data_IF_983153203817
#
_entry.id   IF_983153203817
#
_cell.length_a   1.000
_cell.length_b   1.000
_cell.length_c   1.000
_cell.angle_alpha   90.00
_cell.angle_beta   90.00
_cell.angle_gamma   90.00
#
_symmetry.space_group_name_H-M   'P 1'
#
loop_
_entity.id
_entity.type
_entity.pdbx_description
1 polymer ?
#
# COMPACT_ATOMS: atom_id res chain seq x y z
N UNK A 1 22.92 6.77 13.53
CA UNK A 1 21.86 6.64 13.57
C UNK A 1 21.41 5.31 14.23
N UNK A 2 21.55 4.05 12.67
CA UNK A 2 21.36 2.74 12.68
C UNK A 2 22.17 1.94 14.13
N UNK A 3 23.52 2.79 14.44
CA UNK A 3 24.56 2.50 15.46
C UNK A 3 24.31 3.20 16.64
N UNK A 4 23.36 4.30 16.64
CA UNK A 4 23.43 5.69 17.86
C UNK A 4 21.89 4.97 18.76
N UNK A 5 22.22 4.02 20.06
CA UNK A 5 20.79 3.44 20.91
C UNK A 5 20.05 4.99 21.21
N UNK A 6 20.66 6.12 21.44
CA UNK A 6 20.36 7.48 21.75
C UNK A 6 19.68 8.45 20.43
N UNK A 7 17.94 8.07 21.57
CA UNK A 7 17.07 8.70 19.96
C UNK A 7 17.03 10.55 20.02
N UNK A 8 18.15 10.97 19.99
CA UNK A 8 18.92 12.48 20.28
C UNK A 8 19.77 12.77 19.11
N UNK A 9 19.17 12.10 18.03
CA UNK A 9 19.74 12.73 16.20
C UNK A 9 19.22 12.93 15.19
N UNK A 10 17.61 12.60 15.28
CA UNK A 10 16.83 12.60 14.30
C UNK A 10 16.10 13.69 14.01
N UNK A 11 16.42 14.27 13.13
CA UNK A 11 16.01 16.08 12.82
C UNK A 11 14.70 15.65 12.42
N UNK A 12 13.73 14.93 11.85
CA UNK A 12 12.65 15.19 11.12
C UNK A 12 11.38 14.16 12.49
N UNK A 13 10.45 14.68 12.46
CA UNK A 13 9.24 14.08 12.97
C UNK A 13 9.26 12.22 12.87
N UNK A 14 9.90 12.44 11.60
CA UNK A 14 9.50 10.80 11.14
C UNK A 14 10.24 9.75 11.48
N UNK A 15 10.61 9.54 12.79
CA UNK A 15 11.19 8.55 14.04
C UNK A 15 10.23 7.44 13.89
N UNK A 16 9.35 8.09 13.61
CA UNK A 16 8.16 6.72 14.07
C UNK A 16 8.06 5.51 12.84
N UNK A 17 8.24 6.13 11.61
CA UNK A 17 7.94 5.04 10.80
C UNK A 17 8.74 3.88 10.35
N UNK A 18 8.69 2.38 9.92
CA UNK A 18 9.32 1.49 9.51
C UNK A 18 11.19 1.84 9.00
N UNK A 19 11.94 1.48 9.44
CA UNK A 19 13.27 2.01 8.49
C UNK A 19 13.45 1.38 6.70
N UNK A 20 12.56 0.87 6.45
CA UNK A 20 12.58 0.68 5.05
C UNK A 20 12.95 1.81 3.85
N UNK A 21 11.79 2.69 3.87
CA UNK A 21 12.38 4.05 3.33
C UNK A 21 13.83 4.61 3.65
N UNK A 22 14.05 4.67 4.55
CA UNK A 22 15.61 5.05 4.84
C UNK A 22 16.73 4.23 4.56
N UNK A 23 16.71 3.30 4.54
CA UNK A 23 17.24 1.51 3.97
C UNK A 23 17.32 1.55 2.76
N UNK A 24 16.17 2.14 1.97
CA UNK A 24 16.27 1.98 0.41
C UNK A 24 16.95 3.58 0.00
N UNK A 25 16.88 4.54 0.86
CA UNK A 25 17.75 5.63 0.43
C UNK A 25 19.55 5.50 0.65
N UNK A 26 19.70 4.52 1.70
CA UNK A 26 20.77 4.17 2.31
C UNK A 26 21.69 3.22 1.09
N UNK A 27 21.06 1.96 0.82
CA UNK A 27 21.51 1.30 -0.11
C UNK A 27 22.10 1.40 -1.32
N UNK A 28 22.03 2.49 -2.36
CA UNK A 28 22.55 2.74 -3.55
C UNK A 28 23.60 3.93 -3.04
N UNK A 29 23.86 4.41 -2.13
CA UNK A 29 24.79 5.41 -1.81
C UNK A 29 25.84 4.44 -0.98
N UNK A 30 25.79 3.72 -0.11
CA UNK A 30 27.03 2.14 0.19
C UNK A 30 27.36 1.86 -0.97
N UNK A 31 26.06 1.38 -2.20
CA UNK A 31 27.13 0.98 -2.84
C UNK A 31 28.27 1.86 -4.42
N UNK A 32 27.46 3.26 -3.81
CA UNK A 32 28.56 4.67 -4.44
C UNK A 32 30.01 4.86 -3.80
N UNK A 33 30.34 4.78 -2.41
CA UNK A 33 30.96 4.64 -1.58
C UNK A 33 30.74 6.05 -0.63
N UNK A 34 29.36 6.40 -0.86
CA UNK A 34 29.45 8.26 0.10
C UNK A 34 28.07 8.19 -0.03
N UNK A 35 27.98 9.20 0.55
CA UNK A 35 26.77 10.54 0.81
C UNK A 35 26.80 10.43 -0.96
N UNK A 36 25.74 10.82 -1.78
CA UNK A 36 25.06 11.38 -2.77
C UNK A 36 23.80 11.52 -2.65
N UNK A 37 23.21 12.80 -3.23
CA UNK A 37 22.24 13.01 -2.91
C UNK A 37 21.25 12.60 -4.23
N UNK A 38 21.82 13.03 -5.18
CA UNK A 38 21.11 11.94 -6.35
C UNK A 38 21.22 10.09 -6.26
N UNK A 39 22.26 10.19 -6.07
CA UNK A 39 22.07 8.24 -5.78
C UNK A 39 21.00 8.04 -5.08
N UNK A 40 21.23 8.61 -3.60
CA UNK A 40 20.00 8.16 -2.61
C UNK A 40 18.66 8.59 -3.44
N UNK A 41 18.47 9.55 -4.50
CA UNK A 41 16.43 9.49 -4.88
C UNK A 41 16.85 8.37 -6.34
N UNK A 42 17.90 7.40 -6.53
CA UNK A 42 17.48 6.69 -7.65
C UNK A 42 16.58 5.73 -6.95
N UNK A 43 15.85 4.98 -5.98
CA UNK A 43 14.95 4.17 -5.85
C UNK A 43 13.70 4.80 -6.33
N UNK A 44 13.39 5.96 -6.18
CA UNK A 44 12.16 6.87 -6.27
C UNK A 44 11.93 6.70 -7.50
N UNK A 45 12.81 7.03 -8.39
CA UNK A 45 12.29 6.77 -10.03
C UNK A 45 12.38 5.15 -10.29
N UNK A 46 13.05 4.43 -9.38
CA UNK A 46 12.88 3.31 -9.78
C UNK A 46 11.52 2.58 -9.28
N UNK A 47 10.74 2.92 -8.35
CA UNK A 47 9.13 2.75 -7.54
C UNK A 47 8.53 3.43 -8.70
N UNK A 48 8.50 4.27 -9.32
CA UNK A 48 7.61 5.06 -10.20
C UNK A 48 8.00 4.44 -11.77
N UNK A 49 8.62 3.57 -12.17
CA UNK A 49 8.84 2.37 -13.56
C UNK A 49 8.83 1.28 -12.79
N UNK A 50 8.45 0.61 -11.40
CA UNK A 50 8.04 -0.69 -11.08
C UNK A 50 6.52 -0.62 -11.13
N UNK A 51 5.79 0.63 -10.96
CA UNK A 51 4.83 1.21 -10.80
C UNK A 51 4.13 0.93 -12.19
N UNK A 52 4.72 2.09 -12.86
CA UNK A 52 4.19 1.80 -14.25
C UNK A 52 4.33 0.37 -14.93
N UNK A 53 5.24 0.25 -15.22
CA UNK A 53 5.90 -1.72 -16.14
C UNK A 53 4.79 -2.52 -15.58
N UNK A 54 4.62 -2.44 -14.08
CA UNK A 54 3.66 -3.28 -13.48
C UNK A 54 2.53 -3.12 -13.95
N UNK A 55 1.64 -2.08 -14.08
CA UNK A 55 0.43 -1.24 -14.08
C UNK A 55 0.37 -1.99 -15.55
N UNK A 56 1.27 -1.54 -16.65
CA UNK A 56 0.69 -2.02 -18.32
C UNK A 56 0.71 -3.34 -18.32
N UNK A 57 1.61 -4.02 -17.39
CA UNK A 57 1.87 -5.90 -17.18
C UNK A 57 0.37 -6.30 -17.03
N UNK A 58 -0.36 -5.65 -15.84
CA UNK A 58 -1.27 -6.06 -14.98
C UNK A 58 -2.33 -5.62 -16.19
N UNK A 59 -2.69 -4.76 -16.80
CA UNK A 59 -3.44 -4.54 -17.57
C UNK A 59 -3.64 -5.16 -18.60
N UNK A 60 -2.29 -5.77 -19.77
CA UNK A 60 -2.29 -6.53 -20.71
C UNK A 60 -2.64 -7.81 -20.07
N UNK A 61 -2.30 -8.52 -19.04
CA UNK A 61 -3.07 -9.58 -18.60
C UNK A 61 -4.51 -10.11 -18.21
N UNK A 62 -4.77 -8.69 -18.09
CA UNK A 62 -6.24 -8.28 -17.72
C UNK A 62 -7.09 -7.91 -19.12
N UNK A 63 -6.52 -8.18 -20.35
CA UNK A 63 -7.10 -8.06 -21.66
C UNK A 63 -7.11 -6.56 -22.28
N UNK A 64 -6.70 -5.93 -21.85
CA UNK A 64 -6.34 -4.06 -22.32
C UNK A 64 -5.42 -4.51 -23.65
N UNK A 65 -5.89 -3.55 -25.15
CA UNK A 65 -4.83 -3.96 -25.78
C UNK A 65 -3.85 -2.80 -25.77
N UNK A 66 -3.06 -3.00 -26.55
CA UNK A 66 -1.69 -2.30 -26.20
C UNK A 66 -1.45 -0.60 -26.03
N UNK A 67 -2.54 0.35 -27.08
CA UNK A 67 -2.39 1.60 -26.70
C UNK A 67 -3.16 1.42 -25.45
N UNK A 68 -4.65 1.04 -25.34
CA UNK A 68 -5.28 1.38 -24.31
C UNK A 68 -4.15 1.14 -23.22
N UNK A 69 -3.65 0.65 -22.43
CA UNK A 69 -2.90 0.04 -21.46
C UNK A 69 -1.66 0.99 -21.38
N UNK A 70 -1.09 1.58 -22.63
CA UNK A 70 -0.31 2.86 -22.50
C UNK A 70 -0.95 4.04 -22.01
N UNK A 71 -1.68 4.38 -22.75
CA UNK A 71 -2.51 5.22 -22.05
C UNK A 71 -2.82 5.57 -20.86
N UNK A 72 -3.63 4.85 -20.30
CA UNK A 72 -3.54 4.12 -18.88
C UNK A 72 -2.48 4.41 -17.88
N UNK A 73 -1.27 3.65 -18.35
CA UNK A 73 0.12 4.20 -17.67
C UNK A 73 0.66 5.77 -17.85
N UNK A 74 0.18 6.45 -18.91
CA UNK A 74 0.70 7.74 -18.97
C UNK A 74 -0.01 8.70 -18.44
N UNK A 75 -1.46 8.24 -18.08
CA UNK A 75 -2.21 9.08 -16.80
C UNK A 75 -1.74 8.52 -15.46
N UNK A 76 -1.59 7.58 -15.31
CA UNK A 76 -0.95 7.24 -13.76
C UNK A 76 -0.10 7.86 -14.02
N UNK A 77 1.37 8.08 -14.54
CA UNK A 77 2.38 8.50 -14.57
C UNK A 77 2.66 10.03 -14.78
N UNK A 78 1.10 10.59 -15.15
CA UNK A 78 0.86 11.98 -14.85
C UNK A 78 0.17 12.96 -14.24
N UNK A 79 0.32 11.91 -13.51
CA UNK A 79 -0.53 12.26 -11.92
C UNK A 79 0.25 13.66 -11.65
N UNK A 80 0.07 14.45 -11.11
CA UNK A 80 0.66 15.72 -10.27
C UNK A 80 1.40 15.30 -8.78
N UNK A 81 0.63 14.54 -8.09
CA UNK A 81 0.48 13.96 -6.76
C UNK A 81 1.42 12.83 -7.09
N UNK A 82 1.57 11.92 -7.65
CA UNK A 82 2.44 10.86 -8.23
C UNK A 82 4.44 11.26 -8.34
N UNK A 83 4.02 12.59 -9.21
CA UNK A 83 5.37 13.54 -9.57
C UNK A 83 5.73 14.09 -8.47
N UNK A 84 4.97 14.52 -7.09
CA UNK A 84 5.63 15.18 -5.89
C UNK A 84 6.38 14.21 -5.38
N UNK A 85 5.64 13.11 -5.05
CA UNK A 85 6.41 12.01 -4.60
C UNK A 85 7.66 11.31 -5.02
N UNK A 86 7.66 11.53 -6.48
CA UNK A 86 8.87 10.67 -7.06
C UNK A 86 9.86 11.80 -6.98
N UNK A 87 9.82 13.10 -6.81
CA UNK A 87 10.38 14.16 -6.83
C UNK A 87 11.41 14.11 -5.80
N UNK A 88 10.54 14.60 -4.55
CA UNK A 88 10.79 14.34 -3.16
C UNK A 88 11.71 13.24 -2.37
N UNK A 89 12.54 12.79 -2.60
CA UNK A 89 12.78 11.24 -1.54
C UNK A 89 12.67 11.28 -0.14
N UNK A 90 12.39 10.23 0.51
CA UNK A 90 11.64 10.54 1.77
C UNK A 90 10.38 9.88 2.24
N UNK A 91 9.40 10.45 0.96
CA UNK A 91 8.11 9.83 0.83
C UNK A 91 7.90 8.64 0.68
N UNK A 92 7.15 8.01 1.97
CA UNK A 92 6.94 6.18 1.80
C UNK A 92 5.48 6.07 1.05
N UNK A 93 4.83 6.87 0.74
CA UNK A 93 3.58 7.22 0.01
C UNK A 93 3.37 6.17 -1.19
N UNK A 94 4.42 6.87 -2.24
CA UNK A 94 4.65 5.91 -3.37
C UNK A 94 5.19 4.97 -3.50
N UNK A 95 5.71 4.64 -1.71
CA UNK A 95 6.09 2.92 -1.93
C UNK A 95 4.87 2.31 -1.65
N UNK A 96 4.59 2.53 -0.60
CA UNK A 96 2.82 2.21 -0.31
C UNK A 96 2.05 2.40 -1.22
N UNK A 97 2.07 3.53 -1.97
CA UNK A 97 1.20 3.51 -3.48
C UNK A 97 1.02 2.31 -4.52
N UNK A 98 2.59 2.35 -4.39
CA UNK A 98 2.82 1.34 -5.87
C UNK A 98 2.69 -0.11 -5.59
N UNK A 99 2.80 -0.59 -4.09
CA UNK A 99 2.51 -1.93 -3.85
C UNK A 99 1.74 -2.57 -3.54
N UNK A 100 0.63 -1.06 -2.86
CA UNK A 100 -1.02 -1.84 -2.38
C UNK A 100 -1.59 -1.74 -4.30
N UNK A 101 -1.57 -0.86 -4.67
CA UNK A 101 -1.96 -0.92 -5.97
C UNK A 101 -1.74 -1.72 -6.96
N UNK A 102 -0.42 -2.35 -6.87
CA UNK A 102 0.02 -3.64 -8.02
C UNK A 102 -0.25 -4.51 -6.79
N UNK A 103 -0.22 -4.83 -5.67
CA UNK A 103 -1.01 -5.68 -4.89
C UNK A 103 -2.56 -6.28 -5.15
N UNK A 104 -3.61 -4.92 -5.58
CA UNK A 104 -4.73 -5.13 -5.49
C UNK A 104 -4.39 -5.23 -7.28
N UNK A 105 -4.29 -5.25 -8.04
CA UNK A 105 -4.39 -5.18 -9.75
C UNK A 105 -4.27 -6.90 -9.51
N UNK A 106 -3.04 -7.69 -9.13
CA UNK A 106 -2.64 -8.90 -9.12
C UNK A 106 -3.81 -9.94 -8.31
N UNK A 107 -4.39 -8.87 -7.29
CA UNK A 107 -5.53 -9.66 -6.64
C UNK A 107 -6.67 -9.82 -6.67
N UNK A 108 -7.02 -8.99 -8.06
CA UNK A 108 -8.40 -8.93 -8.74
C UNK A 108 -7.91 -10.08 -9.94
N UNK A 109 -6.55 -10.00 -10.40
CA UNK A 109 -6.71 -11.20 -11.47
C UNK A 109 -6.79 -12.51 -10.83
N UNK A 110 -6.22 -12.80 -9.78
CA UNK A 110 -6.45 -14.20 -9.01
C UNK A 110 -7.85 -14.55 -8.65
N UNK A 111 -8.65 -13.49 -8.74
CA UNK A 111 -9.77 -13.54 -8.29
C UNK A 111 -10.27 -13.67 -9.54
N UNK A 112 -10.36 -13.22 -10.64
CA UNK A 112 -11.05 -13.87 -12.04
C UNK A 112 -10.36 -14.77 -12.34
N UNK A 113 -9.28 -15.24 -12.50
CA UNK A 113 -8.02 -16.02 -13.58
C UNK A 113 -8.10 -17.56 -12.23
N UNK A 114 -8.16 -17.54 -11.06
CA UNK A 114 -7.34 -18.01 -9.76
C UNK A 114 -6.05 -18.63 -9.93
N UNK A 115 -5.78 -17.42 -10.88
CA UNK A 115 -4.20 -17.96 -11.48
C UNK A 115 -3.30 -17.79 -10.16
N UNK A 116 -2.61 -18.61 -8.83
CA UNK A 116 -1.67 -18.68 -8.09
C UNK A 116 -0.74 -17.74 -7.86
N UNK A 117 0.00 -17.79 -8.68
CA UNK A 117 1.25 -16.44 -9.55
C UNK A 117 0.54 -15.30 -8.91
N UNK A 118 -0.70 -14.99 -9.46
CA UNK A 118 -1.17 -13.51 -8.98
C UNK A 118 -1.75 -14.04 -7.93
N UNK A 119 -1.86 -14.42 -7.18
CA UNK A 119 -2.22 -14.54 -6.08
C UNK A 119 -1.14 -14.82 -5.49
N UNK A 120 -0.32 -15.22 -4.96
CA UNK A 120 1.01 -14.99 -4.72
C UNK A 120 1.81 -13.91 -4.41
N UNK A 121 1.36 -13.02 -6.09
CA UNK A 121 2.05 -11.90 -6.02
C UNK A 121 1.15 -10.83 -4.89
N UNK A 122 -0.04 -10.90 -5.41
CA UNK A 122 -0.90 -9.97 -4.27
C UNK A 122 -0.50 -9.80 -3.15
N UNK A 123 -0.64 -10.77 -2.37
CA UNK A 123 -0.01 -11.62 -0.96
C UNK A 123 1.54 -10.91 -0.75
N UNK A 124 2.52 -11.04 -1.73
CA UNK A 124 3.77 -10.58 -1.02
C UNK A 124 3.60 -9.23 -1.39
N UNK A 125 3.09 -8.17 -2.38
CA UNK A 125 2.73 -7.00 -2.35
C UNK A 125 2.17 -6.33 -1.01
N UNK A 126 1.08 -6.93 -0.82
CA UNK A 126 0.02 -6.34 0.51
C UNK A 126 1.08 -6.88 1.81
N UNK A 127 1.88 -8.11 1.75
CA UNK A 127 3.10 -7.73 3.09
C UNK A 127 3.95 -7.30 3.32
N UNK A 128 4.41 -6.19 2.42
CA UNK A 128 5.28 -5.48 2.25
C UNK A 128 4.35 -3.99 2.56
N UNK A 129 3.14 -3.96 2.31
CA UNK A 129 3.07 -2.40 3.17
C UNK A 129 3.29 -1.98 4.15
N UNK A 130 2.84 -2.94 5.60
CA UNK A 130 3.19 -2.72 7.01
C UNK A 130 4.73 -2.18 6.86
N UNK A 131 5.70 -2.80 6.52
CA UNK A 131 7.21 -2.44 6.18
C UNK A 131 7.36 -1.43 5.54
N UNK A 132 6.91 -0.60 4.92
CA UNK A 132 6.79 0.71 4.34
C UNK A 132 6.51 1.70 5.34
N UNK A 133 5.18 1.60 5.70
CA UNK A 133 4.10 3.05 6.56
C UNK A 133 3.95 2.21 7.48
N UNK A 134 3.58 2.73 8.52
CA UNK A 134 3.21 2.05 9.65
C UNK A 134 1.04 1.91 9.15
N UNK A 135 0.45 2.83 8.56
CA UNK A 135 -0.68 2.58 8.17
C UNK A 135 -1.03 1.85 7.10
N UNK A 136 0.27 1.49 6.63
CA UNK A 136 0.18 0.65 5.23
C UNK A 136 -0.26 -0.92 5.82
N UNK A 137 -0.23 -1.37 7.05
CA UNK A 137 -1.25 -2.94 7.66
C UNK A 137 -2.86 -2.31 7.66
N UNK A 138 -3.41 -1.39 7.51
CA UNK A 138 -4.91 -0.48 7.84
C UNK A 138 -5.32 -0.92 5.76
N UNK A 139 -4.25 -0.74 5.15
CA UNK A 139 -4.17 -0.44 3.57
C UNK A 139 -4.48 -2.25 3.28
N UNK A 140 -3.36 -3.22 3.61
CA UNK A 140 -3.61 -4.61 3.02
C UNK A 140 -4.60 -5.14 3.81
N UNK A 141 -5.51 -4.57 5.07
CA UNK A 141 -6.29 -5.15 5.43
C UNK A 141 -7.61 -4.93 4.41
N UNK A 142 -7.43 -4.02 4.06
CA UNK A 142 -8.80 -3.39 3.09
C UNK A 142 -8.90 -4.66 2.15
N UNK A 143 -7.76 -5.09 1.83
CA UNK A 143 -8.00 -6.42 0.91
C UNK A 143 -8.63 -7.88 1.03
N UNK A 144 -9.02 -7.35 2.82
CA UNK A 144 -9.47 -8.85 3.15
C UNK A 144 -10.78 -9.43 3.23
N UNK A 145 -11.99 -8.28 2.73
CA UNK A 145 -13.35 -8.07 2.80
C UNK A 145 -13.27 -8.79 1.29
N UNK A 146 -12.29 -8.33 0.58
CA UNK A 146 -12.48 -8.75 -0.89
C UNK A 146 -12.18 -10.22 -1.24
N UNK A 147 -11.10 -10.97 -0.09
CA UNK A 147 -10.33 -11.97 -0.50
C UNK A 147 -11.82 -13.25 0.31
N UNK A 148 -12.17 -12.45 1.31
CA UNK A 148 -13.70 -13.39 2.04
C UNK A 148 -14.54 -13.61 0.59
N UNK A 149 -15.06 -12.27 -0.12
CA UNK A 149 -16.17 -12.68 -0.57
C UNK A 149 -15.66 -13.38 -2.01
N UNK A 150 -14.09 -13.78 -2.09
CA UNK A 150 -14.09 -14.47 -3.12
C UNK A 150 -13.70 -16.24 -2.90
N UNK A 151 -13.27 -16.83 -1.42
CA UNK A 151 -13.16 -17.57 -0.92
C UNK A 151 -14.45 -18.18 -0.38
N UNK A 152 -15.38 -17.56 -0.11
CA UNK A 152 -16.44 -17.76 0.73
C UNK A 152 -17.83 -18.22 -0.78
N UNK A 153 -18.35 -19.50 -0.25
CA UNK A 153 -19.41 -19.85 -1.21
C UNK A 153 -20.55 -19.09 -0.23
N UNK A 154 -21.79 -18.88 -2.01
CA UNK A 154 -22.77 -17.91 -1.85
C UNK A 154 -23.76 -18.37 -0.67
N UNK A 155 -23.80 -19.75 -0.27
CA UNK A 155 -24.35 -20.65 0.79
C UNK A 155 -23.85 -20.09 2.72
N UNK A 156 -22.82 -19.47 2.18
CA UNK A 156 -22.37 -18.43 3.73
C UNK A 156 -22.38 -17.19 4.01
N UNK A 157 -23.00 -16.49 3.18
CA UNK A 157 -23.07 -15.14 2.60
C UNK A 157 -24.15 -15.12 3.92
N UNK A 158 -25.59 -15.17 4.29
CA UNK A 158 -26.27 -14.74 5.41
C UNK A 158 -25.36 -14.61 6.10
N UNK A 159 -24.76 -16.16 6.69
CA UNK A 159 -24.06 -15.79 7.80
C UNK A 159 -22.87 -15.07 8.45
N UNK A 160 -22.37 -14.40 7.08
CA UNK A 160 -21.16 -13.61 7.24
C UNK A 160 -22.27 -11.98 7.54
N UNK A 161 -23.10 -11.96 6.99
CA UNK A 161 -23.85 -10.69 7.29
C UNK A 161 -24.45 -11.18 8.48
N UNK A 162 -25.25 -11.68 8.85
CA UNK A 162 -25.39 -12.01 10.48
C UNK A 162 -24.38 -12.14 11.41
N UNK A 163 -23.42 -12.11 10.91
CA UNK A 163 -22.07 -12.37 11.60
C UNK A 163 -21.83 -10.86 11.52
N UNK A 164 -21.96 -9.96 10.87
CA UNK A 164 -21.54 -8.89 11.05
C UNK A 164 -22.69 -7.85 11.71
N UNK A 165 -23.86 -8.20 11.08
CA UNK A 165 -25.41 -7.09 11.74
C UNK A 165 -24.99 -7.65 13.59
N UNK A 166 -24.43 -9.05 13.82
CA UNK A 166 -24.78 -9.02 15.42
C UNK A 166 -23.35 -8.77 16.00
N UNK A 167 -22.21 -8.55 15.37
CA UNK A 167 -20.81 -8.09 15.92
C UNK A 167 -21.41 -6.42 16.10
N UNK A 168 -22.38 -5.99 15.10
CA UNK A 168 -21.98 -4.43 15.11
C UNK A 168 -23.35 -3.85 16.25
N UNK A 169 -24.74 -5.00 16.55
CA UNK A 169 -25.57 -5.05 17.46
C UNK A 169 -24.43 -5.11 18.62
N UNK A 170 -23.91 -5.98 18.88
CA UNK A 170 -23.42 -6.14 20.19
C UNK A 170 -21.74 -5.46 20.65
N UNK A 171 -21.08 -4.28 19.65
CA UNK A 171 -20.49 -3.36 19.81
C UNK A 171 -21.15 -2.10 20.29
N UNK A 172 -22.41 -2.03 19.98
CA UNK A 172 -23.26 -1.00 19.67
C UNK A 172 -23.81 -1.15 21.68
N UNK A 173 -24.33 -2.15 21.71
CA UNK A 173 -25.05 -2.62 23.10
C UNK A 173 -23.91 -2.84 24.45
N UNK A 174 -22.17 -2.71 23.42
CA UNK A 174 -21.14 -3.40 25.25
C UNK A 174 -20.84 -1.58 25.41
N UNK A 175 -20.61 -0.50 24.38
CA UNK A 175 -20.45 0.71 25.07
C UNK A 175 -20.53 1.95 24.29
N UNK A 176 -21.50 1.54 23.25
CA UNK A 176 -21.98 2.97 22.80
C UNK A 176 -20.96 3.63 21.59
N UNK A 177 -21.36 4.22 20.48
CA UNK A 177 -20.55 4.62 19.92
C UNK A 177 -19.97 6.04 20.11
N UNK A 178 -19.32 6.29 20.97
CA UNK A 178 -18.41 7.70 21.45
C UNK A 178 -17.42 8.14 20.63
N UNK A 179 -18.09 8.46 19.72
CA UNK A 179 -17.40 9.57 18.51
C UNK A 179 -17.26 10.70 18.55
N UNK A 180 -15.78 10.98 19.00
CA UNK A 180 -15.45 12.42 19.70
C UNK A 180 -15.02 13.26 18.34
N UNK A 181 -16.25 13.77 18.05
CA UNK A 181 -16.27 15.03 17.08
C UNK A 181 -15.46 16.04 17.49
N UNK A 182 -14.27 16.48 17.05
CA UNK A 182 -13.42 17.79 16.75
C UNK A 182 -13.88 18.87 16.97
N UNK A 183 -15.26 19.68 17.77
CA UNK A 183 -15.82 20.62 17.88
C UNK A 183 -17.38 20.77 18.12
N UNK A 184 -18.08 19.35 18.47
CA UNK A 184 -19.46 19.39 18.55
C UNK A 184 -19.59 18.46 19.94
N UNK A 185 -18.39 18.02 20.87
CA UNK A 185 -18.40 17.37 21.62
C UNK A 185 -18.80 16.12 21.69
N UNK A 186 -18.99 15.37 23.05
CA UNK A 186 -19.02 13.90 23.09
C UNK A 186 -20.53 13.81 22.73
N UNK A 187 -21.00 12.55 21.78
CA UNK A 187 -22.62 12.39 21.11
C UNK A 187 -22.69 11.12 21.88
N UNK A 188 -23.49 10.72 22.67
CA UNK A 188 -23.88 9.55 23.50
C UNK A 188 -24.96 8.58 22.62
#
# INVERSE_FOLDING_TARGET
WLMDASDSNYALAAWNYPEAVSLLALWPTLAFGGWNETVAHLPWLGVALALGLGFYGQARFWGASPPVALIFVGLLLSLPMLDTHVALAGYADIWLAATFGLASCAFLQWARTRDRWQGLLALLLALACPWIKREGLVWALLLLPAAIWVWTPRRYWPWLAGGLIVSLIGGWMADGFTMRIPSLGEIQ
#
